data_IF_676328567098
#
_entry.id   IF_676328567098
#
_cell.length_a   1.000
_cell.length_b   1.000
_cell.length_c   1.000
_cell.angle_alpha   90.00
_cell.angle_beta   90.00
_cell.angle_gamma   90.00
#
_symmetry.space_group_name_H-M   'P 1'
#
loop_
_entity.id
_entity.type
_entity.pdbx_description
1 polymer ?
#
# COMPACT_ATOMS: atom_id res chain seq x y z
N UNK A 1 -24.03 5.89 -30.02
CA UNK A 1 -22.51 5.71 -29.80
C UNK A 1 -22.31 5.64 -28.20
N UNK A 2 -22.89 3.85 -28.17
CA UNK A 2 -23.08 3.56 -26.35
C UNK A 2 -21.11 3.28 -25.93
N UNK A 3 -20.77 3.96 -24.80
CA UNK A 3 -19.48 3.52 -24.06
C UNK A 3 -19.66 2.65 -23.61
N UNK A 4 -19.17 1.80 -23.98
CA UNK A 4 -18.71 0.60 -23.24
C UNK A 4 -17.45 1.01 -21.99
N UNK A 5 -18.15 1.16 -20.56
CA UNK A 5 -17.39 1.08 -19.46
C UNK A 5 -17.26 -0.40 -18.84
N UNK A 6 -16.07 -0.98 -19.97
CA UNK A 6 -15.05 -2.21 -19.12
C UNK A 6 -14.65 -1.91 -17.73
N UNK A 7 -15.69 -2.27 -16.86
CA UNK A 7 -15.09 -2.42 -15.25
C UNK A 7 -14.11 -2.90 -15.34
N UNK A 8 -12.80 -2.23 -15.24
CA UNK A 8 -11.84 -3.28 -14.25
C UNK A 8 -11.92 -3.76 -13.11
N UNK A 9 -12.27 -4.61 -12.38
CA UNK A 9 -12.51 -4.59 -11.00
C UNK A 9 -11.07 -5.21 -10.68
N UNK A 10 -10.27 -3.71 -9.56
CA UNK A 10 -9.06 -4.11 -9.27
C UNK A 10 -10.01 -5.18 -7.95
N UNK A 11 -9.23 -6.91 -8.45
CA UNK A 11 -9.18 -7.36 -7.06
C UNK A 11 -8.32 -6.85 -6.28
N UNK A 12 -8.89 -6.09 -5.27
CA UNK A 12 -7.83 -6.02 -4.04
C UNK A 12 -8.54 -7.70 -3.25
N UNK A 13 -7.44 -8.94 -3.46
CA UNK A 13 -7.60 -9.71 -2.38
C UNK A 13 -7.56 -9.41 -0.87
N UNK A 14 -9.02 -9.22 -0.26
CA UNK A 14 -9.22 -8.85 0.81
C UNK A 14 -10.49 -10.12 0.82
N UNK A 15 -9.84 -11.31 1.98
CA UNK A 15 -10.38 -12.44 1.98
C UNK A 15 -11.45 -11.85 2.90
N UNK A 16 -12.38 -11.34 3.09
CA UNK A 16 -13.58 -11.25 4.09
C UNK A 16 -14.32 -12.83 4.55
N UNK A 17 -14.59 -12.71 5.64
CA UNK A 17 -15.69 -13.86 5.97
C UNK A 17 -16.45 -12.94 6.67
N UNK A 18 -17.35 -13.20 5.97
CA UNK A 18 -19.11 -12.92 6.84
C UNK A 18 -19.80 -13.97 7.65
N UNK A 19 -20.51 -12.86 8.82
CA UNK A 19 -20.66 -13.41 9.91
C UNK A 19 -22.05 -12.30 10.26
N UNK A 20 -23.19 -12.44 9.97
CA UNK A 20 -24.89 -12.25 9.79
C UNK A 20 -25.04 -11.66 11.32
N UNK A 21 -25.41 -10.41 11.65
CA UNK A 21 -26.07 -10.27 13.23
C UNK A 21 -26.85 -9.31 13.16
N UNK A 22 -28.58 -9.49 14.10
CA UNK A 22 -29.26 -8.91 13.19
C UNK A 22 -29.70 -7.46 14.62
N UNK A 23 -30.57 -6.41 13.70
CA UNK A 23 -31.51 -5.68 14.58
C UNK A 23 -31.43 -4.60 15.57
N UNK A 24 -32.04 -3.39 15.58
CA UNK A 24 -32.55 -2.37 16.14
C UNK A 24 -32.20 -1.24 16.18
N UNK A 25 -32.67 -0.35 15.18
CA UNK A 25 -32.65 1.27 15.65
C UNK A 25 -33.15 1.85 17.00
N UNK A 26 -33.76 3.55 16.69
CA UNK A 26 -33.64 4.31 16.20
C UNK A 26 -33.37 5.47 16.72
N UNK A 27 -32.98 7.29 16.47
CA UNK A 27 -33.00 8.17 16.54
C UNK A 27 -32.53 9.54 15.78
N UNK A 28 -32.97 10.29 15.08
CA UNK A 28 -32.39 11.86 14.72
C UNK A 28 -32.47 12.60 15.48
N UNK A 29 -31.20 13.66 15.46
CA UNK A 29 -31.58 14.66 16.26
C UNK A 29 -31.04 16.12 14.63
N UNK A 30 -31.91 17.35 15.15
CA UNK A 30 -32.60 18.34 14.26
C UNK A 30 -31.27 19.04 13.57
N UNK A 31 -31.52 19.78 12.84
CA UNK A 31 -30.12 20.18 11.38
C UNK A 31 -30.27 21.41 11.49
N UNK A 32 -30.03 22.54 13.12
CA UNK A 32 -29.81 23.57 12.75
C UNK A 32 -28.82 24.67 12.93
N UNK A 33 -27.67 23.60 13.44
CA UNK A 33 -26.28 24.43 14.22
C UNK A 33 -25.05 24.61 13.29
N UNK A 34 -25.31 24.68 12.32
CA UNK A 34 -24.15 24.71 11.26
C UNK A 34 -23.88 25.77 10.52
N UNK A 35 -25.08 26.53 10.43
CA UNK A 35 -24.79 27.83 9.39
C UNK A 35 -23.67 28.51 9.19
N UNK A 36 -23.00 28.94 10.38
CA UNK A 36 -22.31 30.22 10.44
C UNK A 36 -21.08 30.19 10.58
N UNK A 37 -20.03 29.17 10.05
CA UNK A 37 -18.91 29.03 10.55
C UNK A 37 -18.15 28.48 9.57
N UNK A 38 -18.81 28.91 7.73
CA UNK A 38 -18.08 28.76 6.44
C UNK A 38 -17.21 29.81 6.06
N UNK A 39 -16.39 30.32 6.53
CA UNK A 39 -15.32 31.41 6.28
C UNK A 39 -13.73 31.60 6.33
N UNK A 40 -13.14 30.94 7.65
CA UNK A 40 -11.86 30.55 8.12
C UNK A 40 -11.23 29.48 8.41
N UNK A 41 -12.22 28.37 8.95
CA UNK A 41 -12.01 27.12 9.40
C UNK A 41 -11.06 26.37 8.13
N UNK A 42 -11.10 26.31 7.19
CA UNK A 42 -10.63 25.58 6.14
C UNK A 42 -8.91 25.63 5.85
N UNK A 43 -9.17 26.73 5.68
CA UNK A 43 -7.09 27.12 6.13
C UNK A 43 -6.20 26.55 7.00
N UNK A 44 -7.32 26.50 7.90
CA UNK A 44 -6.51 26.33 9.14
C UNK A 44 -6.06 24.73 9.22
N UNK A 45 -7.02 23.88 9.04
CA UNK A 45 -7.67 22.86 8.95
C UNK A 45 -6.67 22.05 7.71
N UNK A 46 -6.55 22.52 6.82
CA UNK A 46 -5.66 22.16 5.43
C UNK A 46 -4.13 22.27 5.57
N UNK A 47 -3.61 23.32 7.16
CA UNK A 47 -2.35 23.92 6.78
C UNK A 47 -1.83 22.59 8.47
N UNK A 48 -3.15 22.11 9.07
CA UNK A 48 -3.03 20.86 10.51
C UNK A 48 -2.81 19.83 9.16
N UNK A 49 -3.63 19.46 8.73
CA UNK A 49 -3.50 18.64 7.97
C UNK A 49 -2.25 18.25 7.42
N UNK A 50 -1.27 19.25 6.31
CA UNK A 50 -0.47 19.09 5.72
C UNK A 50 0.62 19.00 6.73
N UNK A 51 0.69 19.43 7.83
CA UNK A 51 1.82 19.40 9.53
C UNK A 51 1.87 18.16 9.68
N UNK A 52 0.56 17.46 9.83
CA UNK A 52 0.47 16.02 10.35
C UNK A 52 1.17 15.15 9.32
N UNK A 53 1.11 15.32 7.73
CA UNK A 53 1.17 14.50 6.94
C UNK A 53 3.13 14.69 7.15
N UNK A 54 3.68 16.08 7.11
CA UNK A 54 5.04 16.17 7.02
C UNK A 54 5.99 15.70 8.30
N UNK A 55 5.11 15.41 9.20
CA UNK A 55 5.41 14.76 10.41
C UNK A 55 5.40 13.36 10.48
N UNK A 56 4.25 12.86 10.15
CA UNK A 56 4.56 11.34 9.43
C UNK A 56 5.60 11.10 8.45
N UNK A 57 5.71 12.09 7.37
CA UNK A 57 6.93 11.72 6.51
C UNK A 57 8.21 11.65 7.20
N UNK A 58 8.62 12.82 7.54
CA UNK A 58 9.42 12.79 8.55
C UNK A 58 10.18 11.76 9.39
N UNK A 59 9.17 11.37 10.54
CA UNK A 59 9.30 10.20 11.27
C UNK A 59 9.94 8.79 10.90
N UNK A 60 9.04 8.62 9.65
CA UNK A 60 9.18 7.32 8.79
C UNK A 60 10.95 7.58 7.91
N UNK A 61 11.09 8.77 7.43
CA UNK A 61 12.60 8.94 6.89
C UNK A 61 12.56 8.96 6.01
N UNK A 62 11.27 9.86 5.04
CA UNK A 62 11.05 10.24 4.03
C UNK A 62 12.11 10.81 2.58
N UNK A 63 13.20 11.58 3.30
CA UNK A 63 14.22 11.78 2.60
C UNK A 63 14.84 11.19 2.46
N UNK A 64 15.87 10.54 3.66
CA UNK A 64 16.65 9.62 3.94
C UNK A 64 15.97 8.47 3.35
N UNK A 65 14.50 7.65 2.66
CA UNK A 65 14.40 6.84 1.75
C UNK A 65 14.65 6.95 -0.25
N UNK A 66 14.43 8.99 0.01
CA UNK A 66 14.49 9.08 -1.37
C UNK A 66 16.07 8.97 -1.97
N UNK A 67 16.86 9.14 -1.14
CA UNK A 67 18.03 8.74 -1.64
C UNK A 67 19.10 7.65 -1.76
N UNK A 68 17.78 5.82 -1.19
CA UNK A 68 17.67 5.09 -1.90
C UNK A 68 17.66 4.46 -2.90
N UNK A 69 18.91 3.55 -4.02
CA UNK A 69 18.46 3.58 -5.21
C UNK A 69 17.78 2.26 -5.14
N UNK A 70 17.96 1.39 -4.37
CA UNK A 70 16.94 0.04 -4.23
C UNK A 70 16.43 -0.15 -3.20
N UNK A 71 14.87 -1.01 -2.84
CA UNK A 71 14.11 -1.03 -2.57
C UNK A 71 13.74 -2.90 -2.79
N UNK A 72 13.74 -3.19 -1.51
CA UNK A 72 13.77 -4.90 -1.47
C UNK A 72 12.76 -5.36 -0.14
N UNK A 73 12.45 -5.99 -0.55
CA UNK A 73 11.01 -6.84 0.25
C UNK A 73 10.70 -7.88 -0.01
N UNK A 74 10.32 -8.99 0.92
CA UNK A 74 9.32 -10.28 0.32
C UNK A 74 7.65 -9.54 1.74
N UNK A 75 6.36 -9.75 0.64
CA UNK A 75 5.55 -9.57 0.85
C UNK A 75 5.04 -11.17 1.24
N UNK A 76 4.31 -10.88 2.83
CA UNK A 76 3.58 -12.15 3.28
C UNK A 76 2.37 -12.13 3.86
N UNK A 77 1.37 -12.89 3.48
CA UNK A 77 0.43 -12.94 4.37
C UNK A 77 0.14 -14.40 5.32
N UNK A 78 0.04 -13.91 6.60
CA UNK A 78 0.29 -14.75 8.28
C UNK A 78 -1.37 -14.91 8.41
N UNK A 79 -1.50 -16.40 8.18
CA UNK A 79 -2.81 -16.93 9.25
C UNK A 79 -2.87 -17.96 10.06
N UNK A 80 -3.93 -18.27 10.63
CA UNK A 80 -3.67 -19.22 11.57
C UNK A 80 -2.93 -20.16 10.84
N UNK A 81 -3.29 -21.07 9.28
CA UNK A 81 -2.94 -21.97 8.84
C UNK A 81 -1.20 -22.10 8.38
N UNK A 82 -1.17 -20.75 8.91
CA UNK A 82 0.82 -20.19 8.61
C UNK A 82 0.99 -19.21 7.33
N UNK A 83 2.13 -18.85 7.49
CA UNK A 83 2.47 -17.82 6.80
C UNK A 83 2.67 -18.27 5.03
N UNK A 84 2.25 -17.55 4.30
CA UNK A 84 2.16 -17.45 3.02
C UNK A 84 3.10 -16.44 2.26
N UNK A 85 4.23 -16.87 1.28
CA UNK A 85 5.08 -15.67 0.89
C UNK A 85 4.07 -15.36 -0.36
N UNK A 86 3.89 -14.12 -0.86
CA UNK A 86 2.66 -13.45 -1.78
C UNK A 86 3.40 -13.17 -3.14
N UNK A 87 4.98 -12.70 -2.41
CA UNK A 87 5.92 -11.80 -3.63
C UNK A 87 6.95 -11.80 -2.59
N UNK A 88 8.25 -11.58 -3.92
CA UNK A 88 10.00 -10.97 -3.52
C UNK A 88 9.87 -9.99 -4.79
N UNK A 89 10.32 -8.73 -4.08
CA UNK A 89 10.19 -7.30 -5.03
C UNK A 89 11.77 -7.33 -4.53
N UNK A 90 11.99 -6.25 -6.03
CA UNK A 90 13.00 -5.46 -5.82
C UNK A 90 13.04 -4.32 -6.94
N UNK A 91 12.78 -2.98 -6.26
CA UNK A 91 12.77 -2.09 -7.02
C UNK A 91 14.00 -1.15 -6.98
N UNK A 92 14.49 -0.69 -8.20
CA UNK A 92 14.97 0.02 -8.80
C UNK A 92 14.49 1.29 -8.49
N UNK A 93 14.59 2.02 -7.86
CA UNK A 93 13.93 3.63 -7.65
C UNK A 93 14.54 4.49 -8.15
N UNK A 94 15.70 4.26 -9.16
CA UNK A 94 16.08 5.47 -9.98
C UNK A 94 15.84 5.27 -10.99
N UNK A 95 15.88 4.22 -11.96
CA UNK A 95 15.29 3.55 -13.32
C UNK A 95 14.08 3.61 -13.37
N UNK A 96 13.64 2.95 -12.03
CA UNK A 96 12.11 2.16 -12.33
C UNK A 96 11.87 0.81 -12.79
N UNK A 97 13.47 -0.01 -12.85
CA UNK A 97 13.10 -1.31 -13.03
C UNK A 97 12.77 -2.03 -12.00
N UNK A 98 12.06 -3.11 -12.15
CA UNK A 98 11.38 -3.80 -10.73
C UNK A 98 11.24 -5.37 -11.45
N UNK A 99 11.66 -5.89 -10.74
CA UNK A 99 11.44 -7.47 -10.23
C UNK A 99 10.73 -7.90 -9.39
N UNK A 100 9.98 -8.85 -9.22
CA UNK A 100 8.94 -9.38 -8.82
C UNK A 100 9.03 -11.37 -9.62
N UNK A 101 8.77 -11.83 -8.08
CA UNK A 101 9.11 -13.14 -8.16
C UNK A 101 8.04 -13.64 -7.32
N UNK A 102 7.22 -14.83 -7.83
CA UNK A 102 5.97 -14.89 -7.10
C UNK A 102 5.60 -16.71 -7.20
N UNK A 103 5.12 -17.17 -6.62
CA UNK A 103 4.79 -18.98 -7.18
C UNK A 103 2.92 -18.93 -7.31
N UNK A 104 2.52 -18.87 -8.01
CA UNK A 104 1.25 -19.52 -8.23
C UNK A 104 0.94 -20.81 -7.75
N UNK A 105 1.52 -21.40 -8.35
CA UNK A 105 1.14 -23.16 -7.69
C UNK A 105 2.69 -23.91 -7.18
N UNK A 106 2.54 -25.25 -7.18
CA UNK A 106 3.80 -26.08 -6.25
C UNK A 106 5.29 -25.93 -7.58
N UNK A 107 4.61 -26.23 -9.35
CA UNK A 107 4.94 -26.13 -9.65
C UNK A 107 5.21 -25.13 -11.02
N UNK A 108 4.81 -24.16 -10.35
CA UNK A 108 4.53 -22.39 -11.24
C UNK A 108 5.16 -21.25 -10.87
N UNK A 109 6.33 -21.11 -11.10
CA UNK A 109 6.92 -19.94 -10.08
C UNK A 109 7.37 -18.64 -11.59
N UNK A 110 6.87 -17.93 -11.25
CA UNK A 110 7.14 -16.51 -12.17
C UNK A 110 7.82 -15.44 -11.94
N UNK A 111 8.62 -15.09 -12.68
CA UNK A 111 9.66 -13.89 -12.32
C UNK A 111 9.02 -12.74 -13.87
N UNK A 112 8.80 -11.98 -12.94
CA UNK A 112 8.61 -10.45 -14.25
C UNK A 112 9.62 -9.90 -13.84
N UNK A 113 10.37 -9.29 -15.15
CA UNK A 113 11.15 -7.85 -15.73
C UNK A 113 10.39 -7.08 -15.90
N UNK A 114 9.96 -5.74 -15.56
CA UNK A 114 8.91 -5.02 -16.25
C UNK A 114 9.41 -3.41 -15.47
N UNK A 115 9.59 -2.13 -16.31
CA UNK A 115 9.71 -1.05 -15.75
C UNK A 115 8.32 -0.55 -15.48
N UNK A 116 8.10 0.12 -13.96
CA UNK A 116 7.17 0.60 -13.57
C UNK A 116 7.09 2.06 -13.99
N UNK A 117 7.80 2.73 -15.09
CA UNK A 117 7.75 4.40 -14.83
C UNK A 117 7.59 4.04 -16.67
N UNK A 118 7.06 3.02 -17.55
CA UNK A 118 7.39 2.90 -18.67
C UNK A 118 6.04 2.15 -19.50
N UNK A 119 5.40 2.15 -20.43
CA UNK A 119 4.29 1.85 -20.70
C UNK A 119 3.04 2.32 -20.58
N UNK A 120 1.74 1.61 -20.11
CA UNK A 120 0.55 3.09 -20.25
C UNK A 120 0.34 2.44 -18.74
N UNK A 121 -0.74 3.02 -17.98
CA UNK A 121 -1.25 3.15 -16.56
C UNK A 121 -1.66 2.00 -15.66
N UNK A 122 -1.89 0.95 -17.10
CA UNK A 122 -2.08 -0.47 -16.05
C UNK A 122 -1.56 -1.72 -16.51
N UNK A 123 -0.59 -0.80 -17.89
CA UNK A 123 0.59 -2.37 -19.04
C UNK A 123 1.55 -1.58 -18.70
N UNK A 124 2.58 -2.07 -17.92
CA UNK A 124 4.31 -1.80 -17.91
C UNK A 124 4.88 -2.43 -19.35
N UNK A 125 5.85 -1.63 -19.49
CA UNK A 125 6.76 -2.48 -20.30
C UNK A 125 7.51 -3.86 -19.72
N UNK A 126 8.21 -4.28 -20.04
CA UNK A 126 8.99 -5.78 -19.85
C UNK A 126 8.63 -6.71 -19.82
N UNK A 127 8.89 -8.19 -19.80
CA UNK A 127 8.84 -9.33 -19.58
C UNK A 127 8.19 -10.57 -18.45
N UNK A 128 7.56 -11.46 -18.45
CA UNK A 128 7.33 -12.21 -17.72
C UNK A 128 7.65 -13.63 -18.06
N UNK A 129 8.17 -13.91 -16.99
CA UNK A 129 8.69 -15.76 -17.58
C UNK A 129 8.00 -16.84 -16.38
N UNK A 130 7.72 -18.16 -17.00
CA UNK A 130 7.57 -19.03 -15.65
C UNK A 130 8.18 -20.01 -16.31
N UNK A 131 8.87 -20.20 -14.92
CA UNK A 131 9.49 -21.70 -14.92
C UNK A 131 11.05 -21.17 -15.77
N UNK A 132 11.02 -20.09 -16.00
CA UNK A 132 12.41 -19.82 -16.91
C UNK A 132 12.40 -19.24 -18.16
N UNK A 133 11.07 -19.85 -18.28
CA UNK A 133 10.79 -19.55 -20.12
C UNK A 133 9.35 -18.17 -20.28
N UNK A 134 10.04 -17.53 -21.29
CA UNK A 134 9.15 -16.46 -21.75
C UNK A 134 7.56 -16.73 -22.06
N UNK A 135 6.37 -15.87 -21.18
CA UNK A 135 5.36 -15.89 -21.55
C UNK A 135 5.40 -15.42 -23.01
N UNK A 136 4.46 -15.45 -23.46
CA UNK A 136 4.00 -14.84 -24.45
C UNK A 136 2.29 -14.58 -24.87
N UNK A 137 1.80 -13.75 -25.82
CA UNK A 137 0.26 -13.25 -25.87
C UNK A 137 -0.45 -12.77 -24.70
N UNK A 138 -1.67 -13.40 -24.39
CA UNK A 138 -2.54 -12.78 -23.52
C UNK A 138 -1.91 -13.11 -22.38
N UNK A 139 -1.37 -14.46 -21.82
CA UNK A 139 -0.93 -15.06 -20.91
C UNK A 139 0.19 -14.04 -20.32
N UNK A 140 0.97 -13.67 -21.29
CA UNK A 140 1.81 -12.50 -20.90
C UNK A 140 1.79 -11.17 -20.18
N UNK A 141 0.39 -10.54 -20.89
CA UNK A 141 0.12 -9.68 -21.01
C UNK A 141 -0.75 -9.49 -19.44
N UNK A 142 -1.15 -10.59 -19.18
CA UNK A 142 -1.91 -11.07 -17.53
C UNK A 142 -0.91 -10.90 -16.83
N UNK A 143 -0.08 -11.60 -16.85
CA UNK A 143 0.86 -11.61 -15.98
C UNK A 143 1.69 -10.53 -15.62
N UNK A 144 2.29 -9.72 -16.91
CA UNK A 144 2.62 -8.46 -16.58
C UNK A 144 1.92 -7.19 -15.92
N UNK A 145 -0.04 -7.34 -15.86
CA UNK A 145 -0.97 -6.32 -15.34
C UNK A 145 -0.84 -6.90 -13.84
N UNK A 146 -0.39 -8.26 -13.45
CA UNK A 146 -0.22 -9.02 -12.28
C UNK A 146 0.79 -8.25 -11.61
N UNK A 147 1.83 -8.67 -11.92
CA UNK A 147 3.26 -7.82 -11.71
C UNK A 147 2.74 -6.46 -11.02
N UNK A 148 2.45 -5.56 -12.03
CA UNK A 148 1.84 -4.10 -11.70
C UNK A 148 0.84 -3.85 -10.61
N UNK A 149 0.08 -4.40 -10.52
CA UNK A 149 -0.37 -4.61 -9.15
C UNK A 149 -0.60 -5.07 -7.87
N UNK A 150 0.90 -5.92 -7.97
CA UNK A 150 1.86 -6.50 -6.76
C UNK A 150 2.18 -5.42 -6.22
N UNK A 151 3.39 -4.74 -7.83
CA UNK A 151 4.10 -3.63 -6.85
C UNK A 151 2.90 -2.37 -6.48
N UNK A 152 1.87 -1.73 -6.79
CA UNK A 152 1.12 -1.12 -6.33
C UNK A 152 0.62 -1.03 -5.28
N UNK A 153 -0.24 -2.54 -5.36
CA UNK A 153 -0.51 -2.76 -3.77
C UNK A 153 0.81 -2.62 -2.69
N UNK A 154 1.28 -3.91 -2.93
CA UNK A 154 2.31 -4.67 -1.90
C UNK A 154 3.24 -3.25 -1.55
N UNK A 155 3.76 -2.51 -2.42
CA UNK A 155 4.52 -1.48 -2.29
C UNK A 155 3.48 -0.20 -1.39
N UNK A 156 2.26 0.10 -1.73
CA UNK A 156 1.71 0.81 -1.13
C UNK A 156 1.69 0.43 0.97
N UNK A 157 1.05 -1.22 0.98
CA UNK A 157 1.46 -1.54 2.46
C UNK A 157 2.23 -1.24 3.11
N UNK A 158 3.52 -0.85 2.30
CA UNK A 158 4.51 -0.46 2.79
C UNK A 158 4.89 0.60 3.08
N UNK A 159 4.14 1.42 2.76
CA UNK A 159 5.16 3.00 2.21
C UNK A 159 3.98 3.75 2.46
N UNK A 160 2.64 3.08 2.44
CA UNK A 160 1.62 4.36 2.99
C UNK A 160 1.78 5.66 3.77
N UNK A 161 2.50 5.38 4.71
CA UNK A 161 3.09 6.48 5.45
C UNK A 161 3.90 7.60 5.25
N UNK A 162 4.28 7.55 3.83
CA UNK A 162 5.45 8.21 2.74
C UNK A 162 3.92 8.94 1.71
N UNK A 163 3.67 8.28 1.04
CA UNK A 163 2.37 8.21 0.37
C UNK A 163 1.47 9.59 0.61
N UNK A 164 1.34 9.92 1.66
CA UNK A 164 0.03 10.98 2.05
C UNK A 164 0.61 12.33 1.39
N UNK A 165 1.64 12.63 0.76
CA UNK A 165 1.94 13.55 -0.50
C UNK A 165 2.11 13.27 -1.74
N UNK A 166 1.55 11.84 -2.21
CA UNK A 166 2.00 11.96 -3.46
C UNK A 166 1.01 12.88 -4.33
N UNK A 167 1.33 13.25 -5.89
CA UNK A 167 -0.15 13.97 -6.49
C UNK A 167 -1.00 12.69 -6.74
N UNK A 168 -2.49 13.89 -6.41
CA UNK A 168 -3.78 13.39 -6.33
C UNK A 168 -4.05 12.93 -4.93
N UNK A 169 -3.61 12.70 -3.80
CA UNK A 169 -3.98 12.79 -2.68
C UNK A 169 -4.71 13.95 -1.50
N UNK A 170 -5.52 13.58 -1.31
CA UNK A 170 -6.62 14.54 -0.39
C UNK A 170 -6.27 14.40 0.72
N UNK A 171 -5.77 15.22 1.57
CA UNK A 171 -5.91 14.99 3.09
C UNK A 171 -6.97 15.84 4.12
N UNK A 172 -7.55 15.16 4.32
CA UNK A 172 -8.59 16.22 5.74
C UNK A 172 -7.64 15.39 6.95
N UNK A 173 -7.82 16.32 7.99
CA UNK A 173 -6.96 16.40 9.84
C UNK A 173 -8.79 15.94 10.26
N UNK A 174 -8.97 14.57 10.95
CA UNK A 174 -10.19 15.00 11.76
C UNK A 174 -9.31 14.53 12.77
N UNK A 175 -10.04 14.95 14.39
CA UNK A 175 -9.62 14.93 15.48
C UNK A 175 -10.28 13.41 16.50
N UNK A 176 -9.43 12.23 16.56
CA UNK A 176 -9.74 11.08 17.56
C UNK A 176 -10.19 11.54 18.32
N UNK A 177 -11.63 11.96 19.16
CA UNK A 177 -12.29 11.74 20.32
C UNK A 177 -12.07 10.39 21.05
N UNK A 178 -11.47 9.38 20.05
CA UNK A 178 -11.68 8.01 21.54
C UNK A 178 -10.48 8.12 22.05
N UNK A 179 -9.37 8.36 21.78
CA UNK A 179 -7.93 8.47 21.89
C UNK A 179 -6.99 9.95 21.88
N UNK A 180 -6.67 10.72 23.08
CA UNK A 180 -6.35 11.92 23.10
C UNK A 180 -4.78 11.67 22.33
N UNK A 181 -4.65 10.26 21.77
CA UNK A 181 -2.68 9.84 21.57
C UNK A 181 -2.35 10.14 19.75
N UNK A 182 -3.38 10.18 19.46
CA UNK A 182 -3.18 10.68 17.91
C UNK A 182 -3.91 11.21 17.45
N UNK A 183 -3.20 12.03 16.20
CA UNK A 183 -3.71 12.65 14.96
C UNK A 183 -4.81 11.29 13.95
N UNK A 184 -5.70 12.01 13.23
CA UNK A 184 -5.76 11.16 11.97
C UNK A 184 -6.30 11.68 10.96
N UNK A 185 -5.40 11.15 9.71
CA UNK A 185 -5.63 11.98 8.43
C UNK A 185 -6.53 11.00 7.54
N UNK A 186 -7.43 11.78 7.08
CA UNK A 186 -7.96 11.07 6.32
C UNK A 186 -7.92 11.58 4.75
N UNK A 187 -7.76 10.52 4.15
CA UNK A 187 -7.63 10.55 2.64
C UNK A 187 -8.39 10.12 1.07
N UNK A 188 -8.88 10.77 0.66
CA UNK A 188 -9.68 10.65 -0.83
C UNK A 188 -8.58 10.62 -1.79
N UNK A 189 -8.87 10.18 -2.96
CA UNK A 189 -7.91 10.38 -3.90
C UNK A 189 -8.89 10.93 -5.18
N UNK A 190 -7.92 11.65 -5.73
CA UNK A 190 -8.58 12.36 -7.06
C UNK A 190 -8.56 10.85 -7.98
N UNK A 191 -8.01 11.35 -9.89
CA UNK A 191 -8.28 10.63 -10.61
C UNK A 191 -6.85 9.93 -10.99
N UNK A 192 -6.29 9.00 -9.73
CA UNK A 192 -4.92 8.56 -9.73
C UNK A 192 -5.36 6.74 -9.17
N UNK A 193 -4.50 6.25 -9.33
CA UNK A 193 -4.10 5.06 -8.60
C UNK A 193 -5.14 3.71 -9.54
N UNK A 194 -5.59 2.65 -8.99
CA UNK A 194 -6.14 2.24 -9.44
C UNK A 194 -8.04 1.96 -9.05
N UNK A 195 -7.92 2.63 -7.89
CA UNK A 195 -8.94 2.35 -7.00
C UNK A 195 -9.52 3.47 -6.82
N UNK A 196 -9.90 4.71 -7.24
CA UNK A 196 -9.75 6.70 -6.49
C UNK A 196 -10.48 6.31 -5.51
N UNK A 197 -11.86 5.80 -5.63
CA UNK A 197 -13.01 5.83 -4.46
C UNK A 197 -12.68 4.98 -3.61
N UNK A 198 -11.52 4.56 -2.93
CA UNK A 198 -11.10 4.01 -1.62
C UNK A 198 -10.86 5.57 -0.70
N UNK A 199 -11.45 5.48 0.20
CA UNK A 199 -11.09 5.94 1.86
C UNK A 199 -10.57 5.68 2.84
N UNK A 200 -8.94 6.47 3.41
CA UNK A 200 -8.40 5.60 4.40
C UNK A 200 -8.27 6.66 5.44
N UNK A 201 -8.06 6.33 6.69
CA UNK A 201 -7.71 6.38 7.91
C UNK A 201 -6.55 6.20 8.38
N UNK A 202 -5.59 7.14 8.66
CA UNK A 202 -4.48 6.84 9.23
C UNK A 202 -4.09 7.31 10.45
N UNK A 203 -4.06 6.66 11.04
CA UNK A 203 -4.10 7.17 12.84
C UNK A 203 -2.51 7.21 13.13
N UNK A 204 -1.96 8.58 13.28
CA UNK A 204 -0.41 8.88 13.69
C UNK A 204 -0.50 8.77 15.03
N UNK A 205 0.77 8.23 15.65
CA UNK A 205 1.14 9.27 17.08
C UNK A 205 1.61 9.78 17.21
N UNK A 206 1.08 10.58 18.33
CA UNK A 206 0.97 12.30 18.45
C UNK A 206 3.03 12.32 18.98
N UNK A 207 3.01 11.30 20.35
CA UNK A 207 4.19 11.07 20.69
C UNK A 207 5.33 10.55 19.69
N UNK A 208 5.49 9.73 18.44
CA UNK A 208 6.18 9.17 17.87
C UNK A 208 6.55 9.79 16.25
N UNK A 209 4.97 10.08 15.75
CA UNK A 209 4.77 10.83 14.39
C UNK A 209 5.11 9.31 13.55
N UNK A 210 4.72 8.68 14.21
CA UNK A 210 4.68 6.97 13.17
C UNK A 210 2.92 6.93 13.00
N UNK A 211 3.01 6.02 11.81
CA UNK A 211 1.62 5.11 11.76
C UNK A 211 1.23 3.98 12.76
N UNK A 212 0.19 4.25 13.59
CA UNK A 212 0.20 3.22 14.37
C UNK A 212 -0.93 2.10 13.78
N UNK A 213 -2.21 3.03 13.20
CA UNK A 213 -3.10 1.96 12.48
C UNK A 213 -3.44 2.82 11.73
N UNK A 214 -4.25 1.71 10.23
CA UNK A 214 -4.88 1.95 9.77
C UNK A 214 -5.83 1.57 9.30
N UNK A 215 -7.36 2.30 8.98
CA UNK A 215 -8.26 2.12 8.62
C UNK A 215 -9.03 2.27 7.09
N UNK A 216 -9.52 1.48 6.49
CA UNK A 216 -10.29 1.57 5.17
C UNK A 216 -11.33 1.06 4.48
N UNK A 217 -11.89 2.22 3.90
CA UNK A 217 -13.34 1.90 3.50
C UNK A 217 -13.09 1.63 1.93
N UNK A 218 -12.81 0.09 0.69
CA UNK A 218 -12.72 0.37 -0.70
C UNK A 218 -13.50 0.31 -1.03
N UNK A 219 -13.27 0.54 -2.57
CA UNK A 219 -14.39 1.29 -3.41
C UNK A 219 -15.44 0.00 -3.86
N UNK A 220 -14.94 -1.08 -3.82
CA UNK A 220 -15.79 -2.48 -4.17
C UNK A 220 -16.31 -3.09 -2.41
N UNK A 221 -16.42 -2.21 -1.45
CA UNK A 221 -16.89 -2.60 -0.15
C UNK A 221 -18.93 -1.89 -0.15
N UNK A 222 -19.23 -2.68 0.49
CA UNK A 222 -20.76 -2.40 0.84
C UNK A 222 -20.81 -0.76 1.52
N UNK A 223 -21.54 0.14 0.75
CA UNK A 223 -21.60 1.83 1.41
C UNK A 223 -21.58 1.82 2.98
N UNK A 224 -22.53 0.88 3.58
CA UNK A 224 -22.73 1.16 5.20
C UNK A 224 -21.69 -0.24 6.06
N UNK A 225 -20.64 -1.19 4.77
CA UNK A 225 -19.68 -1.76 5.95
C UNK A 225 -18.72 -0.92 6.33
N UNK A 226 -18.68 -1.71 7.63
CA UNK A 226 -17.64 -0.25 8.74
C UNK A 226 -16.25 -1.03 8.23
N UNK A 227 -15.17 0.05 8.01
CA UNK A 227 -14.04 0.31 7.86
C UNK A 227 -13.15 -1.14 8.37
N UNK A 228 -12.06 -1.78 7.62
CA UNK A 228 -11.13 -2.57 7.59
C UNK A 228 -10.09 -2.21 8.46
N UNK A 229 -9.61 -2.69 9.49
CA UNK A 229 -8.32 -1.53 10.34
C UNK A 229 -7.33 -2.89 10.77
N UNK A 230 -6.31 -2.30 10.17
CA UNK A 230 -4.99 -2.44 10.86
C UNK A 230 -4.23 -2.05 11.58
N UNK A 231 -3.69 -2.42 12.51
CA UNK A 231 -2.23 -2.10 13.79
C UNK A 231 -1.58 -2.13 13.03
N UNK A 232 -0.61 -1.59 12.69
CA UNK A 232 0.60 -0.97 12.32
C UNK A 232 1.89 -1.29 13.63
N UNK A 233 2.45 -2.47 13.33
CA UNK A 233 3.58 -2.87 14.12
C UNK A 233 5.13 -3.59 13.83
N UNK A 234 5.82 -3.87 14.88
CA UNK A 234 7.21 -4.28 14.73
C UNK A 234 7.86 -3.68 13.85
N UNK A 235 7.93 -1.75 14.16
CA UNK A 235 9.18 -1.49 13.75
C UNK A 235 10.45 -1.64 13.63
N UNK A 236 11.04 -1.53 12.74
CA UNK A 236 12.28 -1.70 11.94
C UNK A 236 13.19 -0.47 11.04
N UNK A 237 14.23 -0.28 11.59
CA UNK A 237 15.01 0.61 10.77
C UNK A 237 15.99 0.25 10.23
N UNK A 238 16.13 0.74 9.07
CA UNK A 238 17.18 0.81 7.62
C UNK A 238 17.47 2.25 7.91
N UNK A 239 19.07 1.65 6.77
CA UNK A 239 19.82 2.56 7.04
C UNK A 239 20.16 3.03 5.45
N UNK A 240 19.63 4.26 4.80
CA UNK A 240 19.61 4.71 3.60
C UNK A 240 20.97 5.68 3.59
N UNK A 241 21.21 6.29 2.54
CA UNK A 241 22.63 6.74 2.23
C UNK A 241 22.47 8.15 3.03
N UNK A 242 21.39 8.95 3.04
CA UNK A 242 20.90 10.43 3.87
C UNK A 242 20.43 9.82 4.85
N UNK A 243 20.81 8.70 5.77
CA UNK A 243 20.02 8.71 7.28
C UNK A 243 18.72 7.46 7.29
N UNK A 244 18.46 7.13 8.30
CA UNK A 244 17.34 6.19 8.91
C UNK A 244 16.24 6.30 8.23
N UNK A 245 15.70 5.28 7.62
CA UNK A 245 14.02 4.74 7.50
C UNK A 245 13.46 4.15 8.34
N UNK A 246 12.44 4.72 9.22
CA UNK A 246 11.87 3.45 9.54
C UNK A 246 10.22 2.96 9.38
N UNK A 247 10.19 1.86 9.40
CA UNK A 247 9.19 1.22 8.72
C UNK A 247 8.27 0.24 9.43
N UNK A 248 7.41 -0.32 9.50
CA UNK A 248 6.30 -1.19 10.06
C UNK A 248 6.17 -2.12 9.35
N UNK A 249 6.63 -3.63 9.59
CA UNK A 249 7.18 -4.74 9.30
C UNK A 249 5.85 -5.85 9.31
N UNK A 250 4.61 -5.82 10.34
CA UNK A 250 3.77 -6.38 10.53
C UNK A 250 2.72 -5.20 10.72
N UNK A 251 1.58 -5.81 9.90
CA UNK A 251 0.29 -4.77 9.83
C UNK A 251 -1.07 -6.25 10.10
N UNK A 252 -1.21 -6.11 11.19
CA UNK A 252 -2.16 -7.03 11.81
C UNK A 252 -3.82 -6.75 12.01
N UNK A 253 -4.39 -7.52 10.93
CA UNK A 253 -6.11 -7.17 11.26
C UNK A 253 -6.59 -7.04 12.97
N UNK A 254 -7.44 -6.22 13.24
CA UNK A 254 -7.75 -5.26 14.29
C UNK A 254 -8.79 -6.78 14.90
N UNK A 255 -9.99 -7.34 13.64
CA UNK A 255 -11.03 -8.03 14.07
C UNK A 255 -10.85 -9.06 12.92
N UNK A 256 -9.49 -9.71 12.91
CA UNK A 256 -9.29 -10.81 12.22
C UNK A 256 -8.06 -11.86 12.61
N UNK A 257 -7.84 -12.59 12.19
CA UNK A 257 -6.30 -13.43 12.26
C UNK A 257 -5.65 -13.93 11.64
N UNK A 258 -5.60 -12.60 10.76
CA UNK A 258 -3.94 -12.58 9.58
C UNK A 258 -3.70 -11.24 9.86
N UNK A 259 -2.30 -11.12 9.33
CA UNK A 259 -1.44 -10.14 9.00
C UNK A 259 -0.62 -9.92 7.81
N UNK A 260 -0.44 -8.79 7.01
CA UNK A 260 0.47 -8.69 6.23
C UNK A 260 1.71 -8.24 7.09
N UNK A 261 2.77 -9.22 6.70
CA UNK A 261 4.31 -9.37 6.25
C UNK A 261 5.31 -8.43 5.44
N UNK A 262 6.16 -8.33 5.90
CA UNK A 262 7.22 -7.45 4.97
C UNK A 262 8.48 -8.00 5.83
N UNK A 263 8.90 -8.63 5.23
CA UNK A 263 10.59 -9.29 5.28
C UNK A 263 11.34 -9.51 4.37
N UNK A 264 12.42 -10.08 4.81
CA UNK A 264 13.76 -9.29 3.85
C UNK A 264 13.77 -7.94 3.42
N UNK A 265 13.43 -7.03 4.80
CA UNK A 265 13.38 -5.14 4.05
C UNK A 265 14.38 -4.97 3.95
N UNK A 266 15.01 -4.30 3.13
CA UNK A 266 16.47 -3.49 2.60
C UNK A 266 16.63 -2.60 2.01
N UNK A 267 17.80 -1.76 1.86
CA UNK A 267 17.97 -0.83 0.85
C UNK A 267 19.47 -1.13 -0.02
N UNK A 268 19.38 -1.79 -0.48
CA UNK A 268 21.14 -2.04 -1.04
C UNK A 268 21.27 -0.92 -1.84
N UNK A 269 22.17 -0.74 -1.98
CA UNK A 269 23.63 0.11 -2.37
C UNK A 269 23.73 -0.47 -4.03
N UNK A 270 23.37 -1.48 -4.46
CA UNK A 270 23.54 -2.15 -5.84
C UNK A 270 22.48 -3.57 -5.61
N UNK A 271 21.77 -3.93 -6.72
CA UNK A 271 21.55 -5.37 -6.93
C UNK A 271 21.89 -6.60 -7.41
N UNK A 272 21.50 -7.61 -7.10
CA UNK A 272 22.29 -8.68 -7.18
C UNK A 272 22.73 -8.36 -9.01
N UNK A 273 23.80 -9.58 -9.04
CA UNK A 273 23.99 -9.52 -10.67
C UNK A 273 22.46 -10.43 -11.45
N UNK A 274 22.31 -10.10 -12.44
CA UNK A 274 21.74 -9.92 -13.55
C UNK A 274 20.08 -10.06 -12.42
N UNK A 275 20.34 -9.12 -11.65
CA UNK A 275 18.58 -9.05 -10.97
C UNK A 275 17.47 -8.30 -12.13
N UNK A 276 17.72 -7.23 -13.13
CA UNK A 276 16.55 -7.27 -14.34
C UNK A 276 17.02 -7.49 -15.44
N UNK A 277 17.71 -9.02 -15.82
CA UNK A 277 17.96 -9.83 -16.68
C UNK A 277 17.28 -11.44 -16.80
N UNK A 278 17.56 -11.75 -15.55
CA UNK A 278 17.63 -13.34 -15.40
C UNK A 278 16.41 -13.50 -15.56
N UNK A 279 15.76 -14.33 -15.80
CA UNK A 279 14.38 -15.07 -15.87
C UNK A 279 14.08 -16.21 -14.87
N UNK A 280 14.86 -16.85 -13.87
CA UNK A 280 14.72 -17.64 -12.84
C UNK A 280 15.27 -16.52 -11.80
N UNK A 281 14.17 -16.96 -10.51
CA UNK A 281 14.36 -16.61 -9.38
C UNK A 281 15.56 -16.87 -8.61
N UNK A 282 15.82 -15.27 -8.01
CA UNK A 282 17.05 -14.99 -6.98
C UNK A 282 16.71 -14.47 -5.89
N UNK A 283 15.43 -13.64 -5.27
CA UNK A 283 14.80 -13.39 -4.30
C UNK A 283 14.83 -14.16 -3.07
N UNK A 284 15.37 -15.85 -3.27
CA UNK A 284 14.78 -16.66 -2.21
C UNK A 284 15.71 -16.92 -1.13
N UNK A 285 17.28 -16.13 -1.36
CA UNK A 285 18.33 -16.09 -0.21
C UNK A 285 18.51 -14.65 0.21
N UNK A 286 18.04 -14.20 1.37
CA UNK A 286 19.10 -13.09 1.94
C UNK A 286 19.99 -12.95 1.63
N UNK A 287 20.81 -11.83 1.19
CA UNK A 287 22.06 -11.91 0.81
C UNK A 287 22.75 -11.74 2.49
N UNK A 288 23.81 -12.70 2.04
CA UNK A 288 25.16 -12.50 3.18
C UNK A 288 25.58 -11.02 3.22
#
# INVERSE_FOLDING_TARGET
MTRFRSGFLAVVVVVGVLVAGTLVGPRAVPTDFFARMSGTATADSDALADSIAQRLRRAHGADALASAPYLRLTFALDTPDGTRVIGRHLWDRTTGRYRVEWQKAPDSVYVALINVRKGTDSLPEGTVYRNGTALTGDAETEARRTAYQRFINDMYWLLAPLKVADPGVNRTYLPDSSTATHDVLHLTFGDVGLTPDDEYWLYISKGTGRLDRWAFHLQGMDDDAPPQVYDWTEDTTLTAPEGPVALSTRKAAVNGSQAILTTDLALPSQPPDGAFSTPTPLLDRPEN
#
